data_IF_106096024863
#
_entry.id   IF_106096024863
#
_cell.length_a   1.000
_cell.length_b   1.000
_cell.length_c   1.000
_cell.angle_alpha   90.00
_cell.angle_beta   90.00
_cell.angle_gamma   90.00
#
_symmetry.space_group_name_H-M   'P 1'
#
loop_
_entity.id
_entity.type
_entity.pdbx_description
1 polymer ?
#
# COMPACT_ATOMS: atom_id res chain seq x y z
N UNK A 1 -32.83 -50.96 -47.85
CA UNK A 1 -31.71 -51.91 -47.25
C UNK A 1 -30.34 -51.81 -47.25
N UNK A 2 -29.43 -51.01 -45.85
CA UNK A 2 -28.23 -50.79 -45.97
C UNK A 2 -26.90 -50.43 -46.88
N UNK A 3 -26.15 -49.34 -46.66
CA UNK A 3 -24.74 -48.68 -46.93
C UNK A 3 -24.62 -47.93 -48.34
N UNK A 4 -24.32 -46.63 -47.80
CA UNK A 4 -22.46 -46.30 -47.18
C UNK A 4 -22.56 -44.89 -46.77
N UNK A 5 -22.14 -44.61 -45.52
CA UNK A 5 -20.90 -44.40 -45.02
C UNK A 5 -20.69 -42.86 -45.22
N UNK A 6 -19.87 -42.37 -44.59
CA UNK A 6 -18.79 -40.59 -44.75
C UNK A 6 -19.38 -39.96 -43.79
N UNK A 7 -19.24 -38.82 -43.44
CA UNK A 7 -17.84 -38.86 -42.40
C UNK A 7 -18.21 -37.27 -41.47
N UNK A 8 -17.82 -37.53 -40.66
CA UNK A 8 -17.06 -36.16 -39.64
C UNK A 8 -17.98 -35.33 -38.88
N UNK A 9 -17.79 -35.95 -37.76
CA UNK A 9 -18.32 -35.24 -36.56
C UNK A 9 -17.23 -34.14 -36.20
N UNK A 10 -17.74 -33.03 -36.88
CA UNK A 10 -17.01 -31.65 -36.35
C UNK A 10 -17.31 -30.40 -35.27
N UNK A 11 -17.00 -31.21 -34.15
CA UNK A 11 -16.72 -30.28 -32.99
C UNK A 11 -15.89 -29.44 -32.89
N UNK A 12 -16.44 -28.09 -33.26
CA UNK A 12 -15.76 -26.90 -33.39
C UNK A 12 -15.60 -26.49 -31.84
N UNK A 13 -15.16 -27.15 -31.34
CA UNK A 13 -14.52 -26.47 -29.58
C UNK A 13 -13.36 -25.04 -29.52
N UNK A 14 -13.75 -24.16 -29.75
CA UNK A 14 -13.47 -23.33 -30.02
C UNK A 14 -12.84 -22.51 -28.35
N UNK A 15 -11.59 -22.99 -27.73
CA UNK A 15 -10.98 -22.37 -26.79
C UNK A 15 -10.34 -21.17 -27.12
N UNK A 16 -10.93 -20.03 -26.74
CA UNK A 16 -10.17 -19.07 -26.90
C UNK A 16 -9.21 -18.92 -25.70
N UNK A 17 -8.29 -18.96 -25.69
CA UNK A 17 -7.09 -18.44 -24.35
C UNK A 17 -7.23 -16.94 -24.27
N UNK A 18 -7.68 -17.01 -22.53
CA UNK A 18 -7.49 -16.02 -21.93
C UNK A 18 -6.33 -16.19 -21.41
N UNK A 19 -5.32 -15.08 -21.58
CA UNK A 19 -4.03 -14.35 -20.76
C UNK A 19 -5.10 -13.81 -20.03
N UNK A 20 -4.90 -14.42 -18.93
CA UNK A 20 -5.21 -13.40 -17.27
C UNK A 20 -3.77 -13.41 -17.03
N UNK A 21 -3.23 -11.88 -17.70
CA UNK A 21 -2.29 -11.44 -16.52
C UNK A 21 -2.62 -11.04 -15.34
N UNK A 22 -1.76 -11.97 -14.58
CA UNK A 22 -1.82 -11.60 -12.87
C UNK A 22 -1.38 -10.94 -12.54
N UNK A 23 -1.01 -9.19 -13.25
CA UNK A 23 0.04 -8.41 -13.41
C UNK A 23 -0.35 -6.97 -12.05
N UNK A 24 -2.25 -7.21 -11.76
CA UNK A 24 -2.95 -6.58 -11.25
C UNK A 24 -2.61 -6.60 -9.51
N UNK A 25 -2.97 -7.97 -8.91
CA UNK A 25 -3.04 -8.69 -7.69
C UNK A 25 -2.22 -7.95 -6.93
N UNK A 26 -1.09 -7.37 -7.14
CA UNK A 26 -0.43 -6.93 -6.16
C UNK A 26 -0.08 -5.17 -6.26
N UNK A 27 0.01 -4.66 -7.33
CA UNK A 27 -0.38 -3.13 -6.99
C UNK A 27 -1.96 -2.76 -6.51
N UNK A 28 -2.97 -3.70 -7.19
CA UNK A 28 -4.15 -2.89 -6.22
C UNK A 28 -4.66 -3.61 -5.11
N UNK A 29 -3.28 -4.11 -4.73
CA UNK A 29 -3.75 -4.65 -3.30
C UNK A 29 -2.90 -3.21 -2.37
N UNK A 30 -1.72 -2.84 -2.65
CA UNK A 30 -0.88 -1.68 -2.23
C UNK A 30 -1.63 -0.66 -2.13
N UNK A 31 -2.56 -0.15 -3.22
CA UNK A 31 -3.35 0.53 -2.86
C UNK A 31 -4.48 1.03 -2.54
N UNK A 32 -5.13 -0.30 -2.12
CA UNK A 32 -6.23 -0.40 -0.84
C UNK A 32 -5.96 -0.11 0.26
N UNK A 33 -4.67 -0.72 0.52
CA UNK A 33 -4.12 -0.88 2.16
C UNK A 33 -3.66 0.85 2.57
N UNK A 34 -2.77 1.18 1.17
CA UNK A 34 -2.80 2.93 1.43
C UNK A 34 -3.65 3.43 1.69
N UNK A 35 -4.57 3.00 1.07
CA UNK A 35 -6.35 4.07 1.10
C UNK A 35 -6.59 3.73 2.32
N UNK A 36 -7.08 2.45 2.97
CA UNK A 36 -7.42 2.10 4.07
C UNK A 36 -6.42 2.51 5.43
N UNK A 37 -5.54 2.65 5.61
CA UNK A 37 -4.67 3.16 6.25
C UNK A 37 -4.71 5.28 6.45
N UNK A 38 -5.06 5.99 5.36
CA UNK A 38 -5.18 7.43 4.97
C UNK A 38 -6.50 7.57 5.48
N UNK A 39 -7.81 6.57 5.01
CA UNK A 39 -8.89 7.09 5.79
C UNK A 39 -8.57 6.65 7.17
N UNK A 40 -8.29 5.79 7.89
CA UNK A 40 -8.15 5.35 8.91
C UNK A 40 -7.83 6.57 10.00
N UNK A 41 -6.25 7.14 9.58
CA UNK A 41 -5.88 8.01 10.14
C UNK A 41 -6.45 9.66 9.67
N UNK A 42 -7.53 9.80 9.03
CA UNK A 42 -8.31 11.21 8.21
C UNK A 42 -8.54 11.95 9.62
N UNK A 43 -8.92 11.52 10.54
CA UNK A 43 -9.27 12.10 11.36
C UNK A 43 -8.13 12.99 12.57
N UNK A 44 -7.61 13.74 12.26
CA UNK A 44 -6.35 14.56 13.07
C UNK A 44 -7.05 15.63 14.02
N UNK A 45 -8.21 15.59 14.45
CA UNK A 45 -8.54 16.46 16.00
C UNK A 45 -7.89 16.04 17.28
N UNK A 46 -7.23 17.01 17.73
CA UNK A 46 -6.71 16.48 18.91
C UNK A 46 -6.71 18.23 20.19
N UNK A 47 -6.84 17.75 20.99
CA UNK A 47 -7.09 18.59 22.20
C UNK A 47 -5.59 18.91 22.93
N UNK A 48 -4.60 18.28 22.36
CA UNK A 48 -3.63 18.29 23.19
C UNK A 48 -2.20 17.51 22.41
N UNK A 49 -1.09 18.21 22.01
CA UNK A 49 0.31 17.33 21.26
C UNK A 49 0.96 16.19 21.38
N UNK A 50 0.41 15.76 22.49
CA UNK A 50 0.98 14.25 22.85
C UNK A 50 0.07 13.05 22.19
N UNK A 51 -1.04 13.44 21.97
CA UNK A 51 -2.26 12.95 21.06
C UNK A 51 -1.65 12.91 19.42
N UNK A 52 -0.48 14.01 19.08
CA UNK A 52 0.01 13.98 18.12
C UNK A 52 1.11 12.91 17.74
N UNK A 53 0.44 12.00 16.69
CA UNK A 53 1.42 10.63 16.41
C UNK A 53 2.40 11.03 15.15
N UNK A 54 3.40 10.49 15.12
CA UNK A 54 4.25 10.30 13.71
C UNK A 54 4.56 8.61 13.46
N UNK A 55 4.18 8.22 12.42
CA UNK A 55 4.15 6.63 12.25
C UNK A 55 4.87 6.19 10.69
N UNK A 56 5.86 5.60 10.23
CA UNK A 56 6.87 5.68 9.80
C UNK A 56 6.30 4.33 8.85
N UNK A 57 5.84 4.49 7.49
CA UNK A 57 5.65 3.80 6.71
C UNK A 57 6.28 2.97 5.20
N UNK A 58 5.84 2.36 4.89
CA UNK A 58 6.58 1.59 3.75
C UNK A 58 8.22 1.45 4.62
N UNK A 59 9.19 1.21 3.05
CA UNK A 59 10.38 0.47 3.18
C UNK A 59 10.92 1.11 1.79
N UNK A 60 12.06 1.92 1.85
CA UNK A 60 12.73 2.33 0.25
C UNK A 60 13.62 1.48 -0.50
N UNK A 61 13.20 1.28 -1.82
CA UNK A 61 14.21 0.54 -2.32
C UNK A 61 16.15 0.64 -2.06
N UNK A 62 16.48 2.24 -2.40
CA UNK A 62 17.52 3.10 -2.67
C UNK A 62 17.48 3.42 -0.56
N UNK A 63 18.79 3.42 -0.39
CA UNK A 63 19.03 3.82 1.10
C UNK A 63 18.25 3.40 2.15
N UNK A 64 17.21 2.76 2.29
CA UNK A 64 16.64 1.94 3.21
C UNK A 64 15.18 3.55 3.79
N UNK A 65 15.29 2.75 5.20
CA UNK A 65 14.37 3.71 5.86
C UNK A 65 12.74 3.25 5.47
N UNK A 66 11.92 4.40 6.04
CA UNK A 66 10.29 3.98 5.52
C UNK A 66 10.59 5.39 4.08
N UNK A 67 9.15 4.78 3.57
CA UNK A 67 8.95 5.26 2.45
C UNK A 67 8.35 7.06 2.50
N UNK A 68 7.67 7.11 4.01
CA UNK A 68 6.89 8.09 3.95
C UNK A 68 7.07 8.20 5.70
N UNK A 69 6.52 9.21 6.49
CA UNK A 69 6.29 9.26 7.93
C UNK A 69 4.65 10.29 8.05
N UNK A 70 3.84 9.51 8.78
CA UNK A 70 2.76 10.32 8.43
C UNK A 70 1.96 10.39 9.60
N UNK A 71 1.21 11.76 10.12
CA UNK A 71 0.47 12.37 11.19
C UNK A 71 -0.38 12.03 11.32
N UNK A 72 -1.14 10.87 12.63
CA UNK A 72 -2.08 10.66 12.88
C UNK A 72 -2.60 11.72 14.45
N UNK A 73 -4.28 11.45 14.91
CA UNK A 73 -4.27 11.86 16.32
C UNK A 73 -4.66 10.19 17.37
N UNK A 74 -3.91 10.05 18.40
CA UNK A 74 -4.66 8.82 18.94
C UNK A 74 -5.49 8.79 19.81
N UNK A 75 -6.12 10.66 19.68
CA UNK A 75 -8.08 10.32 20.24
C UNK A 75 -8.82 9.71 19.32
N UNK A 76 -8.43 9.96 17.87
CA UNK A 76 -10.23 9.33 17.46
C UNK A 76 -9.62 8.08 16.59
N UNK A 77 -8.48 7.16 16.83
CA UNK A 77 -8.21 6.10 16.35
C UNK A 77 -7.06 4.99 17.08
N UNK A 78 -7.57 3.75 16.99
CA UNK A 78 -6.84 2.63 17.89
C UNK A 78 -5.64 2.65 17.30
N UNK A 79 -4.23 3.15 18.27
CA UNK A 79 -3.07 2.97 17.62
C UNK A 79 -2.57 1.54 16.94
N UNK A 80 -2.99 0.74 17.80
CA UNK A 80 -2.47 -0.42 17.39
C UNK A 80 -2.87 -0.89 15.57
N UNK A 81 -4.60 -0.55 15.31
CA UNK A 81 -4.76 -0.59 14.22
C UNK A 81 -4.42 0.27 13.15
N UNK A 82 -3.56 1.57 13.42
CA UNK A 82 -2.68 2.10 12.46
C UNK A 82 -1.02 1.45 12.32
N UNK A 83 -0.56 0.85 13.50
CA UNK A 83 0.34 -0.05 13.35
C UNK A 83 0.21 -0.94 12.70
N UNK A 84 -0.44 -1.45 13.06
CA UNK A 84 -0.85 -3.54 11.77
C UNK A 84 -0.86 -2.63 10.34
N UNK A 85 -1.78 -1.63 9.91
CA UNK A 85 -1.77 -1.16 8.68
C UNK A 85 -0.37 -0.64 7.93
N UNK A 86 0.11 -0.01 8.74
CA UNK A 86 1.75 0.86 8.44
C UNK A 86 2.32 -0.58 8.27
N UNK A 87 2.29 -1.90 9.03
CA UNK A 87 3.28 -2.77 8.39
C UNK A 87 2.89 -3.65 7.86
N UNK A 88 1.54 -3.92 7.35
CA UNK A 88 0.98 -4.71 5.74
C UNK A 88 1.65 -3.74 4.96
N UNK A 89 1.55 -2.37 4.82
CA UNK A 89 2.24 -1.76 3.73
C UNK A 89 3.47 -1.77 3.80
N UNK A 90 4.40 -1.72 4.88
CA UNK A 90 5.94 -1.78 4.84
C UNK A 90 5.95 -3.32 4.50
N UNK A 91 5.75 -4.70 4.67
CA UNK A 91 6.11 -5.65 4.78
C UNK A 91 5.71 -5.96 3.14
N UNK A 92 4.89 -4.97 2.18
CA UNK A 92 4.60 -5.14 1.10
C UNK A 92 5.33 -4.37 0.07
N UNK A 93 5.88 -3.28 0.47
CA UNK A 93 6.84 -2.74 0.18
C UNK A 93 8.20 -3.56 -0.22
N UNK A 94 8.24 -3.43 1.05
CA UNK A 94 9.39 -4.94 1.30
C UNK A 94 10.14 -6.13 0.18
N UNK A 95 8.65 -6.81 -0.20
CA UNK A 95 8.38 -7.89 -0.81
C UNK A 95 8.34 -7.16 -2.71
N UNK A 96 8.37 -6.46 -2.65
CA UNK A 96 8.46 -5.60 -3.95
C UNK A 96 10.02 -5.13 -4.33
N UNK A 97 10.60 -4.97 -3.05
CA UNK A 97 11.82 -4.28 -3.71
C UNK A 97 12.79 -5.30 -3.29
N UNK A 98 12.54 -6.97 -3.24
CA UNK A 98 13.63 -7.74 -2.93
C UNK A 98 14.44 -8.38 -4.73
N UNK A 99 13.39 -7.75 -5.40
CA UNK A 99 13.84 -8.50 -6.92
C UNK A 99 14.31 -7.06 -7.96
N UNK A 100 13.82 -5.98 -7.38
CA UNK A 100 13.82 -4.66 -7.52
C UNK A 100 15.37 -4.03 -7.92
N UNK A 101 15.76 -3.46 -9.01
CA UNK A 101 16.92 -2.68 -9.35
C UNK A 101 17.18 -1.45 -8.28
N UNK A 102 17.48 -1.31 -7.34
CA UNK A 102 18.04 0.19 -6.59
C UNK A 102 18.40 1.30 -7.86
N UNK A 103 17.57 2.41 -7.45
CA UNK A 103 18.49 3.56 -8.42
C UNK A 103 19.67 4.23 -7.75
N UNK A 104 20.52 4.82 -8.13
CA UNK A 104 21.97 5.61 -7.44
C UNK A 104 21.48 6.57 -6.59
N UNK A 105 20.10 7.20 -6.66
CA UNK A 105 19.61 8.43 -5.90
C UNK A 105 19.22 8.10 -4.98
N UNK A 106 19.89 8.53 -3.60
CA UNK A 106 19.72 8.37 -2.46
C UNK A 106 19.11 9.62 -1.74
N UNK A 107 17.77 10.49 -1.94
CA UNK A 107 17.53 11.49 -0.90
C UNK A 107 16.84 11.00 -0.02
N UNK A 108 17.51 11.64 1.21
CA UNK A 108 16.92 11.39 2.83
C UNK A 108 15.48 12.04 2.81
N UNK A 109 14.51 10.66 3.65
CA UNK A 109 13.57 10.95 4.03
C UNK A 109 13.13 11.33 5.31
N UNK A 110 13.38 12.56 6.00
CA UNK A 110 13.55 12.77 7.25
C UNK A 110 12.57 12.64 8.44
N UNK A 111 12.63 12.00 9.44
CA UNK A 111 11.73 12.04 10.51
C UNK A 111 10.92 13.57 10.71
N UNK A 112 9.92 13.59 11.14
CA UNK A 112 8.90 14.39 11.07
C UNK A 112 8.46 14.27 12.42
N UNK A 113 8.10 15.66 13.39
CA UNK A 113 7.37 15.77 14.64
C UNK A 113 6.01 16.26 14.23
N UNK A 114 5.21 15.95 15.36
CA UNK A 114 3.49 16.65 15.25
C UNK A 114 3.14 16.84 16.43
N UNK A 115 2.58 18.22 16.44
CA UNK A 115 2.20 18.97 17.15
C UNK A 115 0.55 19.24 17.02
N UNK A 116 -0.27 19.51 18.00
CA UNK A 116 -1.77 19.94 17.77
C UNK A 116 -1.43 21.71 18.03
N UNK A 117 -2.04 21.67 16.46
CA UNK A 117 -1.80 23.38 16.52
C UNK A 117 -3.54 23.84 15.62
N UNK A 118 -4.51 24.42 16.44
CA UNK A 118 -5.43 25.05 16.14
C UNK A 118 -6.34 23.71 16.00
N UNK A 119 -6.53 22.90 17.16
CA UNK A 119 -7.19 21.87 17.40
C UNK A 119 -7.08 20.34 16.01
N UNK A 120 -5.64 20.52 15.51
CA UNK A 120 -5.28 19.68 14.15
C UNK A 120 -3.93 19.44 14.80
N UNK A 121 -3.93 17.84 14.38
CA UNK A 121 -2.49 17.40 14.46
C UNK A 121 -2.05 17.47 13.04
N UNK A 122 -0.70 18.37 13.15
CA UNK A 122 0.16 18.95 11.71
C UNK A 122 1.50 18.46 11.94
N UNK A 123 2.29 18.15 10.72
CA UNK A 123 3.40 18.24 10.53
C UNK A 123 4.40 19.24 11.19
N UNK A 124 5.49 19.23 12.07
CA UNK A 124 6.37 20.17 12.02
C UNK A 124 8.04 19.62 11.73
N UNK A 125 8.20 20.61 10.90
CA UNK A 125 9.77 20.49 10.36
C UNK A 125 10.79 21.08 11.57
N UNK A 126 11.66 20.43 12.33
CA UNK A 126 12.49 21.21 12.53
C UNK A 126 13.57 21.88 11.92
N UNK A 127 13.75 22.81 12.13
CA UNK A 127 14.77 23.46 11.65
C UNK A 127 16.11 23.50 12.25
#
# INVERSE_FOLDING_TARGET
MKRKAGTIFGIALTLLAGCETSYTATEQQVEHEEGSLDQLIADKGCDASFQCKVIAVGERLTCGGPSKYLVYSSRNVDEAQVERAAQLITAEEKARNRDAIASDMCEPVLPIQALCISSTCQSIVLK
#
